data_IF_795941699542
#
_entry.id   IF_795941699542
#
_cell.length_a   1.000
_cell.length_b   1.000
_cell.length_c   1.000
_cell.angle_alpha   90.00
_cell.angle_beta   90.00
_cell.angle_gamma   90.00
#
_symmetry.space_group_name_H-M   'P 1'
#
loop_
_entity.id
_entity.type
_entity.pdbx_description
1 polymer ?
#
# COMPACT_ATOMS: atom_id res chain seq x y z
N UNK A 1 100.64 -146.20 -5.23
CA UNK A 1 100.89 -146.20 -3.64
C UNK A 1 99.22 -146.33 -3.35
N UNK A 2 98.41 -147.57 -3.56
CA UNK A 2 97.32 -147.69 -2.77
C UNK A 2 96.55 -147.28 -1.83
N UNK A 3 94.91 -146.67 -1.96
CA UNK A 3 93.76 -148.08 -1.71
C UNK A 3 92.96 -147.45 -0.67
N UNK A 4 91.62 -147.39 -1.14
CA UNK A 4 90.62 -148.51 -1.28
C UNK A 4 89.29 -147.78 -1.47
N UNK A 5 88.20 -148.20 -2.46
CA UNK A 5 86.82 -148.75 -2.10
C UNK A 5 85.90 -147.97 -1.88
N UNK A 6 84.25 -147.80 -2.48
CA UNK A 6 83.56 -148.08 -2.24
C UNK A 6 82.02 -147.60 -3.33
N UNK A 7 81.35 -148.27 -3.63
CA UNK A 7 80.22 -148.55 -5.08
C UNK A 7 79.27 -147.93 -4.33
N UNK A 8 77.45 -147.75 -4.99
CA UNK A 8 77.23 -146.74 -5.31
C UNK A 8 75.04 -147.13 -5.01
N UNK A 9 75.00 -146.36 -5.05
CA UNK A 9 72.98 -145.95 -5.02
C UNK A 9 72.30 -144.90 -6.07
N UNK A 10 71.56 -146.11 -6.52
CA UNK A 10 70.64 -145.24 -7.87
C UNK A 10 69.33 -144.43 -7.68
N UNK A 11 69.39 -144.13 -6.29
CA UNK A 11 67.81 -143.37 -5.89
C UNK A 11 68.01 -141.93 -5.83
N UNK A 12 68.92 -141.13 -5.96
CA UNK A 12 68.90 -139.88 -6.46
C UNK A 12 68.25 -139.02 -7.59
N UNK A 13 67.93 -139.86 -8.60
CA UNK A 13 67.53 -138.79 -9.55
C UNK A 13 65.82 -138.95 -9.91
N UNK A 14 65.05 -139.82 -9.01
CA UNK A 14 64.05 -139.50 -8.60
C UNK A 14 63.16 -138.86 -8.21
N UNK A 15 63.79 -138.46 -6.65
CA UNK A 15 63.00 -137.54 -6.14
C UNK A 15 63.52 -136.45 -6.52
N UNK A 16 64.14 -135.39 -7.50
CA UNK A 16 64.35 -134.45 -7.80
C UNK A 16 63.22 -133.62 -8.73
N UNK A 17 62.58 -134.72 -9.94
CA UNK A 17 61.28 -134.63 -10.35
C UNK A 17 60.20 -134.03 -9.53
N UNK A 18 59.69 -134.69 -8.96
CA UNK A 18 58.71 -134.46 -8.29
C UNK A 18 58.70 -133.09 -6.99
N UNK A 19 59.84 -132.81 -6.99
CA UNK A 19 60.34 -131.48 -6.43
C UNK A 19 59.58 -129.93 -7.25
N UNK A 20 59.73 -130.64 -8.58
CA UNK A 20 59.71 -129.54 -9.70
C UNK A 20 58.65 -128.93 -9.71
N UNK A 21 57.46 -130.06 -10.04
CA UNK A 21 56.37 -130.32 -10.57
C UNK A 21 55.65 -129.42 -9.14
N UNK A 22 55.82 -130.17 -8.22
CA UNK A 22 54.91 -129.76 -7.43
C UNK A 22 55.09 -128.34 -7.00
N UNK A 23 56.16 -127.47 -6.98
CA UNK A 23 56.80 -126.11 -6.93
C UNK A 23 55.79 -125.33 -8.06
N UNK A 24 55.51 -125.99 -9.51
CA UNK A 24 55.13 -125.41 -10.74
C UNK A 24 53.30 -125.10 -10.07
N UNK A 25 53.09 -126.50 -9.62
CA UNK A 25 51.24 -126.41 -9.82
C UNK A 25 51.18 -125.30 -8.47
N UNK A 26 51.79 -124.89 -6.97
CA UNK A 26 51.63 -123.63 -6.47
C UNK A 26 51.73 -122.83 -6.98
N UNK A 27 52.73 -122.28 -7.83
CA UNK A 27 52.60 -121.01 -8.20
C UNK A 27 51.62 -120.86 -9.32
N UNK A 28 50.68 -121.64 -10.05
CA UNK A 28 49.68 -121.80 -10.96
C UNK A 28 48.15 -121.70 -9.75
N UNK A 29 47.99 -122.19 -8.92
CA UNK A 29 47.27 -121.59 -7.58
C UNK A 29 47.02 -120.65 -7.54
N UNK A 30 48.27 -120.06 -7.13
CA UNK A 30 48.23 -118.41 -6.63
C UNK A 30 48.17 -117.46 -7.58
N UNK A 31 48.31 -117.93 -8.69
CA UNK A 31 48.27 -117.29 -9.98
C UNK A 31 46.52 -116.67 -10.22
N UNK A 32 45.91 -118.10 -10.04
CA UNK A 32 44.47 -118.42 -10.21
C UNK A 32 44.15 -117.40 -9.29
N UNK A 33 44.32 -117.43 -7.77
CA UNK A 33 43.81 -116.61 -6.55
C UNK A 33 43.68 -115.21 -6.87
N UNK A 34 44.62 -115.05 -7.36
CA UNK A 34 45.34 -113.43 -7.11
C UNK A 34 44.21 -113.04 -8.76
N UNK A 35 43.83 -113.84 -9.67
CA UNK A 35 42.86 -112.93 -10.84
C UNK A 35 41.33 -113.24 -10.10
N UNK A 36 41.09 -114.39 -9.32
CA UNK A 36 39.64 -114.40 -9.11
C UNK A 36 39.58 -113.17 -8.10
N UNK A 37 40.90 -112.94 -7.13
CA UNK A 37 40.55 -111.77 -6.37
C UNK A 37 39.96 -110.41 -6.98
N UNK A 38 41.09 -110.26 -8.02
CA UNK A 38 41.25 -109.02 -8.67
C UNK A 38 39.67 -108.74 -9.19
N UNK A 39 39.22 -109.94 -10.51
CA UNK A 39 37.73 -109.95 -10.84
C UNK A 39 36.88 -109.74 -10.20
N UNK A 40 36.87 -110.12 -8.85
CA UNK A 40 35.65 -109.71 -7.97
C UNK A 40 35.82 -108.55 -6.95
N UNK A 41 36.99 -108.48 -6.67
CA UNK A 41 37.38 -107.13 -6.13
C UNK A 41 37.05 -105.68 -6.64
N UNK A 42 37.08 -105.56 -7.81
CA UNK A 42 36.78 -104.47 -8.13
C UNK A 42 35.11 -104.60 -8.70
N UNK A 43 34.61 -105.34 -8.89
CA UNK A 43 32.82 -104.72 -8.81
C UNK A 43 32.71 -104.51 -7.21
N UNK A 44 32.87 -105.02 -6.15
CA UNK A 44 32.44 -104.84 -5.05
C UNK A 44 32.79 -103.31 -4.59
N UNK A 45 33.83 -103.29 -4.50
CA UNK A 45 34.60 -101.57 -4.40
C UNK A 45 33.55 -100.14 -5.30
N UNK A 46 33.33 -100.70 -6.63
CA UNK A 46 32.73 -100.02 -7.37
C UNK A 46 31.57 -99.13 -6.99
N UNK A 47 30.55 -100.80 -6.77
CA UNK A 47 28.91 -100.27 -5.97
C UNK A 47 29.11 -99.56 -4.56
N UNK A 48 30.15 -99.64 -3.90
CA UNK A 48 30.00 -99.05 -2.48
C UNK A 48 30.42 -97.82 -2.63
N UNK A 49 31.32 -96.89 -3.42
CA UNK A 49 31.79 -95.56 -3.28
C UNK A 49 31.50 -95.06 -4.66
N UNK A 50 31.25 -95.30 -5.17
CA UNK A 50 30.55 -94.71 -6.79
C UNK A 50 29.54 -94.25 -6.51
N UNK A 51 28.51 -94.44 -5.92
CA UNK A 51 26.94 -94.62 -6.15
C UNK A 51 26.68 -93.12 -4.73
N UNK A 52 27.13 -93.04 -3.91
CA UNK A 52 26.62 -92.02 -3.09
C UNK A 52 27.57 -90.71 -3.25
N UNK A 53 28.73 -90.81 -4.49
CA UNK A 53 28.93 -89.25 -5.04
C UNK A 53 28.29 -88.96 -5.95
N UNK A 54 27.34 -89.41 -6.55
CA UNK A 54 26.49 -89.05 -7.66
C UNK A 54 25.18 -88.44 -7.06
N UNK A 55 24.56 -89.13 -6.02
CA UNK A 55 23.58 -88.34 -5.45
C UNK A 55 24.28 -86.84 -4.43
N UNK A 56 25.24 -86.99 -3.40
CA UNK A 56 25.66 -85.52 -3.58
C UNK A 56 26.54 -84.83 -4.37
N UNK A 57 26.77 -85.01 -5.45
CA UNK A 57 26.80 -83.96 -6.98
C UNK A 57 25.70 -83.65 -7.14
N UNK A 58 24.59 -84.01 -7.38
CA UNK A 58 23.51 -83.56 -8.05
C UNK A 58 22.85 -82.54 -6.92
N UNK A 59 22.86 -82.97 -5.47
CA UNK A 59 22.79 -81.82 -4.17
C UNK A 59 24.04 -80.65 -4.43
N UNK A 60 25.01 -81.08 -5.09
CA UNK A 60 25.68 -79.56 -4.60
C UNK A 60 25.91 -79.18 -6.40
N UNK A 61 25.21 -79.56 -7.30
CA UNK A 61 24.40 -78.33 -8.32
C UNK A 61 23.51 -77.72 -7.82
N UNK A 62 22.77 -78.33 -7.52
CA UNK A 62 21.24 -77.56 -7.10
C UNK A 62 21.51 -76.78 -5.75
N UNK A 63 22.37 -77.16 -4.94
CA UNK A 63 22.83 -75.89 -3.85
C UNK A 63 23.81 -74.65 -4.55
N UNK A 64 24.71 -75.08 -5.34
CA UNK A 64 25.27 -73.83 -6.33
C UNK A 64 24.25 -73.13 -6.91
N UNK A 65 23.38 -73.43 -7.48
CA UNK A 65 21.74 -72.78 -8.69
C UNK A 65 21.78 -72.08 -7.56
N UNK A 66 21.12 -72.90 -6.45
CA UNK A 66 20.35 -71.65 -5.50
C UNK A 66 21.07 -70.72 -4.65
N UNK A 67 22.17 -70.87 -4.34
CA UNK A 67 23.40 -69.99 -3.80
C UNK A 67 23.25 -68.98 -5.22
N UNK A 68 23.73 -69.16 -6.54
CA UNK A 68 23.77 -68.43 -7.95
C UNK A 68 22.57 -67.20 -7.93
N UNK A 69 21.34 -67.74 -8.09
CA UNK A 69 19.79 -67.48 -8.04
C UNK A 69 19.87 -66.34 -6.80
N UNK A 70 20.29 -66.94 -5.16
CA UNK A 70 20.37 -65.96 -4.54
C UNK A 70 21.01 -64.57 -4.37
N UNK A 71 22.35 -65.11 -4.99
CA UNK A 71 23.25 -63.68 -5.11
C UNK A 71 22.85 -63.16 -6.56
N UNK A 72 22.09 -63.48 -7.52
CA UNK A 72 21.81 -62.61 -8.51
C UNK A 72 20.35 -61.53 -8.41
N UNK A 73 19.60 -62.17 -6.90
CA UNK A 73 18.41 -61.97 -6.45
C UNK A 73 19.07 -60.21 -5.42
N UNK A 74 19.75 -60.82 -4.86
CA UNK A 74 20.78 -60.06 -3.28
C UNK A 74 21.10 -58.62 -4.16
N UNK A 75 21.87 -59.06 -5.93
CA UNK A 75 22.61 -57.77 -6.42
C UNK A 75 21.13 -57.05 -7.20
N UNK A 76 20.19 -57.79 -7.72
CA UNK A 76 18.85 -56.73 -8.47
C UNK A 76 18.18 -56.27 -6.93
N UNK A 77 18.38 -56.64 -5.70
CA UNK A 77 17.63 -55.81 -4.97
C UNK A 77 18.66 -54.88 -4.22
N UNK A 78 20.02 -54.73 -3.90
CA UNK A 78 20.65 -53.67 -3.86
C UNK A 78 21.08 -52.62 -5.39
N UNK A 79 20.41 -53.05 -5.95
CA UNK A 79 20.43 -52.38 -7.21
C UNK A 79 19.55 -51.36 -6.92
N UNK A 80 18.22 -52.37 -7.09
CA UNK A 80 16.84 -51.27 -7.31
C UNK A 80 16.89 -50.32 -5.82
N UNK A 81 17.34 -50.90 -4.42
CA UNK A 81 17.47 -49.91 -3.13
C UNK A 81 18.27 -49.06 -3.54
N UNK A 82 19.45 -48.91 -4.24
CA UNK A 82 20.29 -47.92 -4.68
C UNK A 82 19.95 -47.06 -5.70
N UNK A 83 19.08 -47.70 -6.51
CA UNK A 83 18.12 -46.77 -7.12
C UNK A 83 17.00 -45.67 -6.74
N UNK A 84 16.39 -46.68 -5.70
CA UNK A 84 15.21 -45.80 -4.69
C UNK A 84 15.69 -44.81 -3.68
N UNK A 85 17.12 -45.02 -3.68
CA UNK A 85 18.00 -44.02 -2.64
C UNK A 85 18.33 -42.93 -3.57
N UNK A 86 18.89 -43.16 -4.61
CA UNK A 86 19.11 -41.59 -5.34
C UNK A 86 18.21 -40.98 -5.84
N UNK A 87 16.87 -41.79 -5.88
CA UNK A 87 16.07 -41.10 -6.30
C UNK A 87 14.92 -40.21 -5.04
N UNK A 88 14.93 -40.83 -4.40
CA UNK A 88 14.45 -39.99 -2.81
C UNK A 88 15.78 -38.66 -2.20
N UNK A 89 16.86 -39.15 -2.78
CA UNK A 89 18.20 -38.10 -2.57
C UNK A 89 17.74 -36.73 -3.57
N UNK A 90 17.41 -37.04 -5.09
CA UNK A 90 16.94 -35.54 -5.99
C UNK A 90 15.55 -35.13 -5.28
N UNK A 91 14.28 -36.13 -5.01
CA UNK A 91 13.08 -35.90 -4.53
C UNK A 91 13.47 -34.30 -3.41
N UNK A 92 14.39 -35.08 -2.07
CA UNK A 92 14.58 -34.21 -1.30
C UNK A 92 15.09 -32.79 -1.54
N UNK A 93 16.65 -32.98 -2.84
CA UNK A 93 17.12 -31.96 -2.91
C UNK A 93 15.92 -30.93 -3.78
N UNK A 94 15.27 -31.62 -4.93
CA UNK A 94 14.43 -30.64 -5.04
C UNK A 94 13.14 -29.91 -3.95
N UNK A 95 12.66 -30.98 -3.05
CA UNK A 95 12.24 -30.57 -2.03
C UNK A 95 12.49 -28.98 -0.81
N UNK A 96 13.82 -29.30 -0.70
CA UNK A 96 14.61 -28.18 -0.30
C UNK A 96 14.63 -26.88 -1.04
N UNK A 97 15.02 -27.27 -2.32
CA UNK A 97 15.20 -25.94 -2.98
C UNK A 97 13.58 -24.83 -3.34
N UNK A 98 12.70 -26.42 -3.09
CA UNK A 98 11.35 -25.56 -3.34
C UNK A 98 10.47 -24.87 -2.05
N UNK A 99 11.47 -25.40 -0.86
CA UNK A 99 11.39 -24.57 0.45
C UNK A 99 12.11 -23.43 0.58
N UNK A 100 13.14 -23.18 0.37
CA UNK A 100 14.25 -22.19 0.01
C UNK A 100 13.61 -20.97 -0.71
N UNK A 101 13.31 -21.36 -2.13
CA UNK A 101 12.13 -20.59 -2.49
C UNK A 101 11.10 -20.03 -2.21
N UNK A 102 10.51 -20.78 -1.05
CA UNK A 102 9.06 -20.16 -0.48
C UNK A 102 9.42 -19.13 1.30
N UNK A 103 10.37 -19.98 1.45
CA UNK A 103 10.59 -18.71 2.39
C UNK A 103 11.49 -17.69 2.02
N UNK A 104 11.87 -17.64 0.53
CA UNK A 104 12.60 -16.19 -0.23
C UNK A 104 11.17 -15.01 -0.69
N UNK A 105 9.87 -15.91 -1.30
CA UNK A 105 9.14 -15.41 -1.59
C UNK A 105 8.08 -15.06 -0.35
N UNK A 106 8.33 -15.53 1.18
CA UNK A 106 7.72 -15.01 1.94
C UNK A 106 8.48 -13.77 2.43
N UNK A 107 9.57 -13.79 2.59
CA UNK A 107 10.02 -12.94 3.17
C UNK A 107 10.37 -11.54 2.11
N UNK A 108 9.90 -11.78 1.09
CA UNK A 108 9.65 -10.44 -0.46
C UNK A 108 8.33 -9.93 0.34
N UNK A 109 6.69 -10.95 1.11
CA UNK A 109 5.92 -10.53 0.74
C UNK A 109 6.05 -9.72 2.18
N UNK A 110 6.57 -10.14 3.35
CA UNK A 110 6.52 -9.48 4.50
C UNK A 110 7.14 -7.65 4.27
N UNK A 111 8.49 -8.03 3.64
CA UNK A 111 8.88 -6.80 2.91
C UNK A 111 7.95 -5.89 2.24
N UNK A 112 7.16 -6.22 1.82
CA UNK A 112 5.83 -5.47 0.96
C UNK A 112 4.62 -5.01 1.77
N UNK A 113 4.52 -6.00 2.91
CA UNK A 113 4.02 -5.42 3.63
C UNK A 113 4.05 -4.29 4.38
N UNK A 114 4.94 -4.15 5.15
CA UNK A 114 6.16 -3.13 5.77
C UNK A 114 5.89 -1.98 5.29
N UNK A 115 6.20 -1.96 3.82
CA UNK A 115 5.83 -0.88 2.42
C UNK A 115 4.85 -0.45 2.57
N UNK A 116 3.63 -0.88 2.96
CA UNK A 116 1.98 -0.78 2.86
C UNK A 116 2.36 -0.52 4.19
N UNK A 117 2.14 -0.77 4.94
CA UNK A 117 2.01 -0.06 6.90
C UNK A 117 2.70 1.17 6.49
N UNK A 118 3.77 1.14 5.97
CA UNK A 118 4.43 2.79 5.78
C UNK A 118 3.82 3.61 5.27
N UNK A 119 3.27 3.33 3.86
CA UNK A 119 2.59 4.24 2.75
C UNK A 119 0.93 4.30 3.38
N UNK A 120 0.55 3.33 4.55
CA UNK A 120 -0.91 3.57 5.15
C UNK A 120 -0.35 5.06 6.41
N UNK A 121 0.35 4.86 6.40
CA UNK A 121 0.84 5.78 7.99
C UNK A 121 1.40 6.60 7.70
N UNK A 122 1.47 7.17 6.29
CA UNK A 122 1.78 8.44 5.51
C UNK A 122 0.74 8.81 5.00
N UNK A 123 -0.31 8.48 4.72
CA UNK A 123 -1.61 8.60 3.67
C UNK A 123 -2.61 9.10 4.78
N UNK A 124 -2.54 8.81 5.97
CA UNK A 124 -3.59 8.84 6.63
C UNK A 124 -3.22 10.64 7.30
N UNK A 125 -1.67 10.95 7.84
CA UNK A 125 -2.05 12.48 7.84
C UNK A 125 -2.35 13.16 7.39
N UNK A 126 -1.88 12.65 5.73
CA UNK A 126 -1.85 13.22 4.46
C UNK A 126 -3.88 13.46 4.28
N UNK A 127 -4.50 12.65 4.73
CA UNK A 127 -6.14 12.79 4.18
C UNK A 127 -6.75 13.39 5.58
N UNK A 128 -6.21 13.43 7.01
CA UNK A 128 -6.33 13.79 7.79
C UNK A 128 -6.52 15.82 7.64
N UNK A 129 -4.74 16.00 7.30
CA UNK A 129 -4.88 17.55 6.77
C UNK A 129 -5.45 18.20 5.50
N UNK A 130 -6.06 17.34 4.87
CA UNK A 130 -6.28 17.61 3.73
C UNK A 130 -8.42 17.93 4.17
N UNK A 131 -9.08 17.04 4.93
CA UNK A 131 -10.29 17.16 5.57
C UNK A 131 -10.01 18.47 6.37
N UNK A 132 -9.10 18.66 7.01
CA UNK A 132 -8.97 20.07 8.16
C UNK A 132 -8.84 21.30 7.34
N UNK A 133 -8.25 21.27 5.88
CA UNK A 133 -7.98 22.17 4.89
C UNK A 133 -9.26 22.30 4.32
N UNK A 134 -10.35 21.62 4.10
CA UNK A 134 -11.86 21.22 3.55
C UNK A 134 -12.67 22.18 4.31
N UNK A 135 -12.52 21.74 5.80
CA UNK A 135 -13.32 22.35 7.05
C UNK A 135 -13.20 23.93 7.01
N UNK A 136 -11.94 24.48 6.78
CA UNK A 136 -11.18 25.88 6.87
C UNK A 136 -12.19 26.67 6.04
N UNK A 137 -11.99 25.93 4.66
CA UNK A 137 -12.30 26.50 3.68
C UNK A 137 -13.88 26.92 3.11
N UNK A 138 -14.33 26.09 4.36
CA UNK A 138 -15.69 25.86 4.56
C UNK A 138 -16.31 27.37 5.32
N UNK A 139 -15.58 27.45 6.25
CA UNK A 139 -15.74 28.03 7.16
C UNK A 139 -14.80 29.62 6.63
N UNK A 140 -14.30 29.42 5.97
CA UNK A 140 -14.27 30.63 5.24
C UNK A 140 -15.23 31.17 3.96
N UNK A 141 -15.47 30.41 3.33
CA UNK A 141 -16.58 30.86 2.30
C UNK A 141 -17.57 31.42 2.92
N UNK A 142 -18.44 30.50 4.20
CA UNK A 142 -19.13 31.16 5.09
C UNK A 142 -18.91 33.05 5.70
N UNK A 143 -17.47 33.07 6.09
CA UNK A 143 -17.36 34.23 6.40
C UNK A 143 -17.80 34.91 5.14
N UNK A 144 -17.22 35.22 4.19
CA UNK A 144 -17.11 35.48 2.80
C UNK A 144 -18.79 35.69 2.24
N UNK A 145 -19.22 35.27 2.63
CA UNK A 145 -20.43 35.44 2.30
C UNK A 145 -21.60 36.42 3.07
N UNK A 146 -21.45 35.93 4.49
CA UNK A 146 -21.34 36.81 5.68
C UNK A 146 -20.72 38.67 4.79
N UNK A 147 -19.88 38.83 4.72
CA UNK A 147 -19.35 40.05 4.34
C UNK A 147 -19.71 40.48 3.31
N UNK A 148 -20.53 39.35 2.40
CA UNK A 148 -20.62 39.98 0.86
C UNK A 148 -21.86 40.13 1.36
N UNK A 149 -23.27 40.02 1.97
CA UNK A 149 -24.55 40.46 2.70
C UNK A 149 -24.46 41.60 2.87
N UNK A 150 -23.48 41.86 4.03
CA UNK A 150 -23.55 43.55 5.13
C UNK A 150 -23.15 44.14 3.99
N UNK A 151 -22.02 44.05 2.81
CA UNK A 151 -21.88 44.94 2.04
C UNK A 151 -23.01 45.38 1.00
N UNK A 152 -23.84 43.86 0.57
CA UNK A 152 -24.50 44.57 -0.26
C UNK A 152 -25.58 45.65 0.60
N UNK A 153 -26.11 44.98 1.83
CA UNK A 153 -26.86 46.54 2.24
C UNK A 153 -26.35 47.67 2.52
N UNK A 154 -25.18 47.58 3.23
CA UNK A 154 -23.86 48.98 2.48
C UNK A 154 -24.21 49.39 0.64
N UNK A 155 -24.20 48.69 0.26
CA UNK A 155 -24.57 49.27 -1.44
C UNK A 155 -26.01 49.00 -1.77
N UNK A 156 -26.53 48.88 -1.04
CA UNK A 156 -28.22 49.23 -1.36
C UNK A 156 -28.88 50.24 -1.48
N UNK A 157 -28.17 51.01 -1.08
CA UNK A 157 -28.51 52.51 -1.23
C UNK A 157 -27.79 53.09 -1.40
N UNK A 158 -27.73 53.21 -2.69
CA UNK A 158 -26.96 54.41 -3.61
C UNK A 158 -27.66 55.83 -3.88
N UNK A 159 -29.11 55.38 -3.88
CA UNK A 159 -30.02 56.67 -3.58
C UNK A 159 -30.00 57.35 -2.57
N UNK A 160 -29.62 56.80 -1.13
CA UNK A 160 -29.16 57.58 -0.05
C UNK A 160 -27.91 58.73 -0.40
N UNK A 161 -27.06 57.92 -0.95
CA UNK A 161 -26.03 58.96 -1.25
C UNK A 161 -26.65 60.17 -1.74
N UNK A 162 -26.83 59.49 -3.09
CA UNK A 162 -26.98 60.68 -4.06
C UNK A 162 -28.44 61.58 -3.59
N UNK A 163 -29.32 61.54 -2.69
CA UNK A 163 -30.45 61.86 -1.94
C UNK A 163 -29.48 63.09 -0.78
N UNK A 164 -28.56 62.13 0.04
CA UNK A 164 -28.18 63.23 0.36
C UNK A 164 -27.59 64.41 0.18
N UNK A 165 -26.88 64.03 -1.19
CA UNK A 165 -26.05 65.05 -1.86
C UNK A 165 -26.93 65.82 -2.56
N UNK A 166 -27.68 65.86 -3.39
CA UNK A 166 -28.81 66.32 -3.51
C UNK A 166 -29.43 67.19 -2.27
N UNK A 167 -29.63 67.09 -1.41
CA UNK A 167 -30.63 67.92 -0.38
C UNK A 167 -29.02 68.68 0.29
N UNK A 168 -28.40 68.41 0.81
CA UNK A 168 -27.22 69.06 1.00
C UNK A 168 -26.92 70.50 -0.19
N UNK A 169 -26.94 69.94 -1.57
CA UNK A 169 -26.82 70.77 -2.72
C UNK A 169 -27.67 71.97 -2.78
N UNK A 170 -29.40 71.71 -2.34
CA UNK A 170 -30.08 72.62 -2.25
C UNK A 170 -30.05 73.34 -1.06
N UNK A 171 -29.93 72.84 0.05
CA UNK A 171 -29.04 73.80 1.38
C UNK A 171 -28.32 75.10 0.83
N UNK A 172 -27.14 74.57 0.66
CA UNK A 172 -26.37 76.00 0.25
C UNK A 172 -26.95 76.19 -0.78
N UNK A 173 -27.54 76.36 -2.02
CA UNK A 173 -28.28 77.04 -2.45
C UNK A 173 -29.37 78.07 -1.89
N UNK A 174 -29.76 77.59 -1.26
CA UNK A 174 -30.57 78.95 -0.09
C UNK A 174 -29.80 79.47 1.13
N UNK A 175 -28.86 78.60 1.21
CA UNK A 175 -28.04 79.99 2.18
C UNK A 175 -27.24 80.73 1.43
N UNK A 176 -26.81 80.91 0.37
CA UNK A 176 -26.47 81.68 -0.72
C UNK A 176 -27.27 82.68 -1.35
N UNK A 177 -28.40 81.94 -1.60
CA UNK A 177 -29.71 83.20 -1.82
C UNK A 177 -29.75 84.11 -0.75
N UNK A 178 -30.17 83.56 0.64
CA UNK A 178 -30.06 84.27 2.19
C UNK A 178 -28.97 85.45 2.19
N UNK A 179 -27.77 84.99 1.99
CA UNK A 179 -26.58 85.62 1.49
C UNK A 179 -26.69 87.22 0.36
N UNK A 180 -27.27 86.72 -0.46
CA UNK A 180 -27.56 87.27 -1.75
C UNK A 180 -28.67 88.56 -1.71
N UNK A 181 -29.85 88.25 -0.65
CA UNK A 181 -30.58 88.96 -0.20
C UNK A 181 -30.35 89.85 0.94
N UNK A 182 -29.45 89.40 1.48
CA UNK A 182 -28.86 90.44 2.51
C UNK A 182 -28.07 91.70 1.85
N UNK A 183 -27.23 91.36 1.03
CA UNK A 183 -26.14 92.38 0.55
C UNK A 183 -27.07 93.21 -0.58
N UNK A 184 -28.02 92.71 -1.15
CA UNK A 184 -29.28 93.57 -1.70
C UNK A 184 -29.75 94.51 -0.97
N UNK A 185 -30.45 93.79 -0.07
CA UNK A 185 -31.00 95.22 1.63
C UNK A 185 -29.99 95.79 1.75
N UNK A 186 -28.48 95.39 1.99
CA UNK A 186 -27.39 96.84 2.50
C UNK A 186 -27.00 97.61 1.17
N UNK A 187 -27.21 97.40 -0.34
CA UNK A 187 -27.09 97.96 -1.43
C UNK A 187 -28.70 98.55 -1.72
N UNK A 188 -29.48 99.32 -0.61
CA UNK A 188 -30.69 100.09 -0.91
C UNK A 188 -32.12 99.19 -1.99
N UNK A 189 -31.60 97.70 -1.88
CA UNK A 189 -32.58 97.21 -3.56
C UNK A 189 -33.92 96.37 -3.01
N UNK A 190 -34.55 96.65 -1.97
CA UNK A 190 -35.36 95.83 -1.03
C UNK A 190 -36.28 94.82 -2.57
N UNK A 191 -36.29 95.20 -3.82
CA UNK A 191 -37.01 94.20 -5.01
C UNK A 191 -36.14 93.09 -5.11
N UNK A 192 -34.67 93.11 -5.37
CA UNK A 192 -33.59 92.15 -5.65
C UNK A 192 -33.49 91.16 -4.49
N UNK A 193 -33.73 91.58 -3.20
CA UNK A 193 -33.70 91.21 -2.11
C UNK A 193 -34.73 90.29 -1.81
N UNK A 194 -35.91 90.77 -2.21
CA UNK A 194 -37.02 89.74 -2.09
C UNK A 194 -36.95 88.53 -3.12
N UNK A 195 -36.95 88.68 -4.19
CA UNK A 195 -35.98 87.93 -5.32
C UNK A 195 -35.14 86.72 -4.90
N UNK A 196 -33.98 86.70 -4.07
CA UNK A 196 -33.53 86.04 -3.60
C UNK A 196 -34.12 85.06 -2.40
N UNK A 197 -34.86 86.17 -1.20
CA UNK A 197 -35.58 85.26 -0.35
C UNK A 197 -36.43 84.20 -1.13
N UNK A 198 -37.56 84.71 -1.96
CA UNK A 198 -38.19 83.85 -2.82
C UNK A 198 -37.39 82.39 -3.51
N UNK A 199 -36.15 82.65 -4.01
CA UNK A 199 -35.20 81.62 -4.17
C UNK A 199 -34.92 80.76 -3.41
N UNK A 200 -34.68 81.20 -2.26
CA UNK A 200 -34.34 80.33 -0.79
C UNK A 200 -35.15 79.85 0.25
N UNK A 201 -36.57 80.24 -0.44
CA UNK A 201 -37.91 79.97 0.03
C UNK A 201 -38.08 78.33 -0.54
N UNK A 202 -37.72 78.73 -1.86
CA UNK A 202 -38.38 77.49 -2.56
C UNK A 202 -37.24 76.49 -2.60
N UNK A 203 -36.26 76.40 -2.24
CA UNK A 203 -35.08 75.70 -2.04
C UNK A 203 -35.33 75.08 -0.44
N UNK A 204 -35.65 76.03 0.31
CA UNK A 204 -35.93 75.69 1.61
C UNK A 204 -37.13 74.04 1.59
N UNK A 205 -38.12 74.47 1.28
CA UNK A 205 -39.69 73.95 0.78
C UNK A 205 -39.27 72.62 -0.31
N UNK A 206 -38.40 72.34 -0.42
CA UNK A 206 -37.69 71.50 -1.76
C UNK A 206 -36.83 70.47 -0.46
N UNK A 207 -36.26 71.00 0.19
CA UNK A 207 -34.96 70.16 1.14
C UNK A 207 -36.39 69.65 2.50
N UNK A 208 -37.09 70.42 3.08
CA UNK A 208 -38.27 69.65 3.51
C UNK A 208 -39.06 68.49 3.33
N UNK A 209 -39.37 68.80 2.33
CA UNK A 209 -39.93 67.95 1.69
C UNK A 209 -39.13 66.07 1.68
N UNK A 210 -37.67 66.57 1.27
CA UNK A 210 -36.88 65.30 1.26
C UNK A 210 -36.49 65.10 2.36
N UNK A 211 -36.56 65.53 3.58
CA UNK A 211 -36.00 65.34 5.01
C UNK A 211 -36.66 64.86 5.58
N UNK A 212 -36.49 63.91 6.68
CA UNK A 212 -36.74 62.67 7.82
C UNK A 212 -37.46 64.11 8.91
N UNK A 213 -38.53 63.75 9.26
CA UNK A 213 -38.93 64.07 10.60
C UNK A 213 -38.66 65.46 11.39
N UNK A 214 -37.16 65.03 11.68
CA UNK A 214 -36.41 65.69 13.39
C UNK A 214 -35.86 66.80 12.08
N UNK A 215 -35.30 66.53 11.17
CA UNK A 215 -34.46 67.69 10.10
C UNK A 215 -35.66 68.57 9.35
N UNK A 216 -36.92 67.53 9.16
CA UNK A 216 -37.91 68.60 8.88
C UNK A 216 -38.18 70.18 9.29
N UNK A 217 -38.34 69.31 10.95
CA UNK A 217 -39.13 70.53 11.74
C UNK A 217 -38.24 71.61 11.82
N UNK A 218 -37.41 71.58 11.78
CA UNK A 218 -35.79 72.61 12.39
C UNK A 218 -35.94 73.28 11.20
N UNK A 219 -35.63 72.44 9.90
CA UNK A 219 -35.89 73.45 8.30
C UNK A 219 -37.14 74.54 8.36
N UNK A 220 -38.12 73.98 9.20
CA UNK A 220 -39.48 74.58 8.97
C UNK A 220 -39.46 75.71 9.62
N UNK A 221 -39.10 75.60 10.99
CA UNK A 221 -38.67 76.89 11.86
C UNK A 221 -37.92 78.07 11.25
N UNK A 222 -36.72 77.37 9.86
CA UNK A 222 -35.74 78.64 9.64
C UNK A 222 -37.10 79.29 8.18
N UNK A 223 -37.52 78.49 8.07
CA UNK A 223 -38.29 78.89 6.91
C UNK A 223 -39.57 79.87 7.38
N UNK A 224 -40.09 79.78 8.59
CA UNK A 224 -41.43 80.55 8.95
C UNK A 224 -40.54 82.02 9.18
N UNK A 225 -39.16 82.14 9.95
CA UNK A 225 -38.24 83.38 9.75
C UNK A 225 -37.94 83.78 8.77
N UNK A 226 -37.74 82.92 7.84
CA UNK A 226 -37.38 83.75 6.69
C UNK A 226 -38.46 84.29 5.94
N UNK A 227 -39.74 84.04 6.35
CA UNK A 227 -41.36 84.42 6.04
C UNK A 227 -41.48 85.92 6.27
N UNK A 228 -40.60 85.29 7.70
CA UNK A 228 -41.32 86.71 8.77
C UNK A 228 -40.66 88.30 8.43
N UNK A 229 -39.08 87.61 8.26
CA UNK A 229 -37.70 88.76 7.54
C UNK A 229 -38.05 89.27 6.54
N UNK A 230 -38.46 88.40 4.97
CA UNK A 230 -38.96 88.74 3.89
C UNK A 230 -40.45 90.04 4.07
N UNK A 231 -40.96 90.02 4.78
CA UNK A 231 -42.35 91.03 5.13
C UNK A 231 -41.67 92.02 5.85
N UNK A 232 -40.81 91.81 6.96
CA UNK A 232 -40.25 92.97 7.70
C UNK A 232 -39.22 94.03 6.20
N UNK A 233 -38.55 93.50 5.50
CA UNK A 233 -38.01 94.27 4.44
C UNK A 233 -38.49 95.93 4.01
N UNK A 234 -39.84 96.09 3.63
CA UNK A 234 -40.39 97.03 2.95
C UNK A 234 -40.56 98.05 4.47
N UNK A 235 -40.57 97.87 5.40
CA UNK A 235 -40.98 98.16 6.82
C UNK A 235 -39.64 98.63 7.75
N UNK A 236 -39.30 97.29 7.84
CA UNK A 236 -37.95 98.05 8.85
C UNK A 236 -37.19 96.92 8.04
N UNK A 237 -36.35 97.43 6.89
CA UNK A 237 -35.10 97.11 6.14
C UNK A 237 -33.89 96.26 7.24
N UNK A 238 -33.83 97.56 7.95
CA UNK A 238 -32.54 96.65 9.39
C UNK A 238 -32.37 95.56 10.18
N UNK A 239 -33.88 95.55 10.16
CA UNK A 239 -34.34 94.05 11.20
C UNK A 239 -34.35 93.44 10.14
N UNK A 240 -34.93 93.75 9.10
CA UNK A 240 -34.90 92.73 7.97
C UNK A 240 -33.72 91.71 7.64
N UNK A 241 -32.24 93.02 7.40
CA UNK A 241 -30.91 92.70 7.34
C UNK A 241 -30.29 91.49 8.54
N UNK A 242 -30.69 91.97 9.94
CA UNK A 242 -30.22 91.33 11.03
C UNK A 242 -30.93 89.83 10.80
N UNK A 243 -32.29 89.69 10.79
CA UNK A 243 -32.93 88.63 10.76
C UNK A 243 -32.03 87.63 9.78
N UNK A 244 -32.25 88.18 8.70
CA UNK A 244 -31.61 87.37 7.72
C UNK A 244 -30.20 86.76 8.34
N UNK A 245 -29.17 87.52 8.55
CA UNK A 245 -27.85 86.88 9.63
C UNK A 245 -27.96 85.99 10.15
N UNK A 246 -29.60 86.08 10.89
CA UNK A 246 -29.46 84.89 12.47
C UNK A 246 -29.58 83.70 11.78
N UNK A 247 -30.88 83.98 10.51
CA UNK A 247 -31.21 82.86 9.98
C UNK A 247 -30.22 82.16 9.04
N UNK A 248 -29.21 82.86 8.03
CA UNK A 248 -27.78 82.34 7.43
C UNK A 248 -26.84 81.49 8.35
N UNK A 249 -26.72 82.22 10.12
CA UNK A 249 -26.23 80.93 10.88
C UNK A 249 -26.69 79.72 11.46
N UNK A 250 -28.20 80.00 11.62
CA UNK A 250 -28.86 78.73 11.92
C UNK A 250 -29.14 77.90 10.80
N UNK A 251 -28.78 78.28 9.79
CA UNK A 251 -29.12 77.29 8.21
C UNK A 251 -27.34 76.40 7.91
N UNK A 252 -26.29 77.47 8.27
CA UNK A 252 -24.97 77.17 8.51
C UNK A 252 -24.66 76.10 9.42
N UNK A 253 -25.41 76.36 10.82
CA UNK A 253 -25.01 75.34 11.92
C UNK A 253 -25.87 73.66 11.87
N UNK A 254 -26.88 74.37 10.91
CA UNK A 254 -27.91 72.75 10.42
C UNK A 254 -26.86 72.08 9.41
N UNK A 255 -26.31 72.97 8.42
CA UNK A 255 -25.53 71.99 7.03
C UNK A 255 -23.84 71.78 7.88
N UNK A 256 -23.25 72.33 9.05
CA UNK A 256 -22.63 71.52 9.69
C UNK A 256 -22.53 70.21 10.22
N UNK A 257 -23.84 70.55 11.16
CA UNK A 257 -24.27 69.30 12.05
C UNK A 257 -24.33 68.09 10.77
N UNK A 258 -24.78 68.29 9.62
CA UNK A 258 -25.02 67.18 9.16
C UNK A 258 -23.65 66.36 8.64
N UNK A 259 -22.70 66.70 8.83
CA UNK A 259 -20.99 66.16 8.83
C UNK A 259 -20.64 65.63 9.68
N UNK A 260 -21.18 65.69 10.76
CA UNK A 260 -20.60 64.59 11.84
C UNK A 260 -21.00 63.67 12.26
#
# INVERSE_FOLDING_TARGET
MNEKTQQPGCWNRLGRAIAVLLRLVFVVVIAILIGVGIYYGVPWVYWRLVIPVQDSAARIEILQRDLENTRTDWNTDLTEQSQRISALESDLAAQRERIAALEGDMGRMDELLVAQEETLSELRPALDSTEEATGQLGDDVEVIYGELDTLRVEMADPNRVVAAFERRLILLQAWGEILKARMHLLEDNAGSARQALALARANLERVILLSPEPEAETLIAIQERLDAANTAIEERPFVAINELEIIWRDLDAFITSETR
#
